data_IF_061538544005
#
_entry.id   IF_061538544005
#
_cell.length_a   1.000
_cell.length_b   1.000
_cell.length_c   1.000
_cell.angle_alpha   90.00
_cell.angle_beta   90.00
_cell.angle_gamma   90.00
#
_symmetry.space_group_name_H-M   'P 1'
#
loop_
_entity.id
_entity.type
_entity.pdbx_description
1 polymer ?
#
# COMPACT_ATOMS: atom_id res chain seq x y z
N UNK A 1 40.80 5.32 1.26
CA UNK A 1 40.76 4.56 2.55
C UNK A 1 39.37 3.62 1.88
N UNK A 2 39.22 2.59 2.24
CA UNK A 2 38.20 1.35 1.47
C UNK A 2 36.95 1.55 2.10
N UNK A 3 35.50 1.82 0.77
CA UNK A 3 34.59 1.56 1.76
C UNK A 3 33.86 0.60 1.03
N UNK A 4 33.02 -0.71 1.61
CA UNK A 4 32.32 -1.60 1.23
C UNK A 4 31.08 -1.24 0.87
N UNK A 5 30.42 -1.68 -0.37
CA UNK A 5 28.94 -1.83 -0.35
C UNK A 5 29.03 -3.52 -0.04
N UNK A 6 27.87 -3.25 0.59
CA UNK A 6 27.07 -4.67 0.82
C UNK A 6 25.86 -4.68 0.13
N UNK A 7 26.10 -5.53 -1.31
CA UNK A 7 24.95 -5.99 -2.10
C UNK A 7 24.72 -6.78 -1.61
N UNK A 8 23.39 -7.00 -1.13
CA UNK A 8 22.05 -7.58 -1.21
C UNK A 8 21.63 -8.59 -2.18
N UNK A 9 22.88 -9.87 -2.39
CA UNK A 9 22.78 -10.67 -3.24
C UNK A 9 22.44 -10.76 -4.70
N UNK A 10 23.18 -10.21 -5.38
CA UNK A 10 23.50 -10.77 -6.66
C UNK A 10 24.54 -10.62 -7.42
N UNK A 11 25.65 -11.33 -7.24
CA UNK A 11 26.89 -11.15 -7.94
C UNK A 11 27.55 -9.52 -8.25
N UNK A 12 28.19 -9.41 -7.07
CA UNK A 12 29.50 -7.89 -7.43
C UNK A 12 30.52 -7.84 -7.79
N UNK A 13 30.34 -8.72 -9.09
CA UNK A 13 31.39 -8.62 -10.34
C UNK A 13 30.96 -8.53 -11.31
N UNK A 14 30.14 -7.35 -11.56
CA UNK A 14 29.40 -6.83 -13.10
C UNK A 14 30.38 -6.21 -13.43
N UNK A 15 31.00 -6.60 -14.35
CA UNK A 15 32.37 -6.11 -15.34
C UNK A 15 31.48 -4.67 -16.04
N UNK A 16 32.12 -3.70 -15.48
CA UNK A 16 31.88 -2.40 -16.14
C UNK A 16 31.67 -1.56 -14.71
N UNK A 17 31.86 -2.10 -13.70
CA UNK A 17 30.78 -1.48 -12.00
C UNK A 17 32.19 -0.52 -11.77
N UNK A 18 33.88 -1.07 -12.17
CA UNK A 18 35.00 -0.26 -11.37
C UNK A 18 35.05 0.78 -12.26
N UNK A 19 33.94 0.98 -13.62
CA UNK A 19 34.52 2.47 -14.46
C UNK A 19 33.50 3.68 -13.59
N UNK A 20 32.52 3.43 -13.16
CA UNK A 20 31.85 4.80 -11.92
C UNK A 20 32.37 5.48 -10.95
N UNK A 21 32.70 6.79 -11.24
CA UNK A 21 33.51 8.33 -10.46
C UNK A 21 32.40 8.40 -9.35
N UNK A 22 32.12 7.94 -8.55
CA UNK A 22 31.74 8.25 -7.10
C UNK A 22 31.27 9.61 -6.76
N UNK A 23 32.55 10.56 -6.72
CA UNK A 23 33.16 11.45 -6.68
C UNK A 23 32.28 12.90 -5.72
N UNK A 24 31.36 13.08 -6.42
CA UNK A 24 29.89 14.09 -6.25
C UNK A 24 29.55 14.18 -5.49
N UNK A 25 29.24 13.28 -4.41
CA UNK A 25 28.43 13.38 -3.52
C UNK A 25 28.31 12.28 -2.21
N UNK A 26 29.02 13.28 -1.10
CA UNK A 26 29.88 13.18 0.42
C UNK A 26 28.79 12.20 0.81
N UNK A 27 27.39 12.70 0.65
CA UNK A 27 26.54 11.54 1.78
C UNK A 27 26.11 10.38 1.15
N UNK A 28 26.41 10.30 -0.47
CA UNK A 28 25.68 9.04 -1.52
C UNK A 28 24.00 9.62 -1.41
N UNK A 29 23.59 9.57 -2.57
CA UNK A 29 22.09 9.26 -2.51
C UNK A 29 22.04 7.60 -2.82
N UNK A 30 21.11 7.12 -1.23
CA UNK A 30 20.61 5.80 -1.60
C UNK A 30 20.20 5.67 -2.95
N UNK A 31 20.57 4.22 -3.54
CA UNK A 31 20.19 3.73 -4.63
C UNK A 31 18.90 3.84 -4.49
N UNK A 32 17.65 4.20 -5.21
CA UNK A 32 16.63 3.85 -5.21
C UNK A 32 15.54 2.38 -5.41
N UNK A 33 16.61 1.58 -5.37
CA UNK A 33 15.44 0.37 -6.13
C UNK A 33 14.99 -0.53 -4.40
N UNK A 34 15.09 0.48 -3.53
CA UNK A 34 14.38 -0.49 -2.20
C UNK A 34 13.03 0.19 -2.49
N UNK A 35 12.97 0.93 -3.10
CA UNK A 35 11.12 1.77 -3.39
C UNK A 35 10.55 0.84 -4.15
N UNK A 36 10.50 0.22 -4.96
CA UNK A 36 9.76 -0.75 -5.98
C UNK A 36 10.01 -2.19 -4.86
N UNK A 37 11.09 -2.37 -4.23
CA UNK A 37 11.37 -3.85 -3.93
C UNK A 37 10.30 -3.60 -2.64
N UNK A 38 10.75 -2.94 -1.63
CA UNK A 38 9.77 -2.45 -0.64
C UNK A 38 8.03 -2.60 -0.77
N UNK A 39 8.03 -2.25 -2.02
CA UNK A 39 6.32 -1.51 -2.51
C UNK A 39 5.95 -3.12 -2.84
N UNK A 40 6.56 -3.84 -3.47
CA UNK A 40 6.56 -5.02 -4.01
C UNK A 40 6.57 -6.71 -2.84
N UNK A 41 7.42 -6.01 -1.94
CA UNK A 41 7.89 -7.17 -1.24
C UNK A 41 7.84 -6.92 0.40
N UNK A 42 7.03 -6.10 0.89
CA UNK A 42 7.47 -5.33 1.87
C UNK A 42 6.37 -5.89 2.94
N UNK A 43 5.12 -6.66 2.13
CA UNK A 43 4.30 -7.04 2.53
C UNK A 43 4.89 -8.74 3.36
N UNK A 44 5.36 -9.51 2.44
CA UNK A 44 6.33 -10.24 2.81
C UNK A 44 7.30 -10.43 3.66
N UNK A 45 7.77 -9.05 3.60
CA UNK A 45 9.52 -9.02 4.82
C UNK A 45 8.30 -9.25 5.79
N UNK A 46 6.97 -8.08 5.83
CA UNK A 46 7.25 -8.09 7.51
C UNK A 46 6.57 -9.31 7.82
N UNK A 47 5.73 -10.42 7.27
CA UNK A 47 5.04 -11.47 7.88
C UNK A 47 6.13 -12.52 8.04
N UNK A 48 6.95 -12.62 7.63
CA UNK A 48 8.58 -13.68 7.48
C UNK A 48 9.22 -12.98 8.98
N UNK A 49 8.85 -11.70 9.29
CA UNK A 49 9.63 -11.01 10.60
C UNK A 49 8.69 -10.93 11.90
N UNK A 50 7.20 -11.17 11.50
CA UNK A 50 6.12 -11.21 12.40
C UNK A 50 6.15 -12.79 12.94
N UNK A 51 6.15 -13.79 11.97
CA UNK A 51 5.94 -15.22 11.79
C UNK A 51 7.05 -15.65 12.31
N UNK A 52 7.22 -16.91 13.12
CA UNK A 52 8.07 -17.76 13.65
C UNK A 52 8.53 -18.97 11.95
N UNK A 53 7.53 -19.30 11.78
CA UNK A 53 7.05 -20.32 10.24
C UNK A 53 6.01 -19.85 9.50
N UNK A 54 6.75 -19.51 8.31
CA UNK A 54 5.67 -20.16 7.19
C UNK A 54 5.46 -21.20 6.71
N UNK A 55 4.19 -21.67 7.06
CA UNK A 55 3.83 -22.88 6.82
C UNK A 55 3.35 -22.74 5.33
N UNK A 56 3.47 -24.10 4.87
CA UNK A 56 2.54 -24.35 3.36
C UNK A 56 1.61 -23.27 3.24
N UNK A 57 0.42 -24.12 4.08
CA UNK A 57 -0.71 -23.06 4.15
C UNK A 57 -1.03 -21.84 3.96
N UNK A 58 -0.20 -21.30 4.33
CA UNK A 58 -0.10 -19.72 4.14
C UNK A 58 0.52 -19.48 2.97
N UNK A 59 1.45 -19.88 2.10
CA UNK A 59 1.42 -19.70 0.78
C UNK A 59 0.48 -19.31 -0.28
N UNK A 60 1.09 -18.29 -1.01
CA UNK A 60 -0.42 -17.36 -1.81
C UNK A 60 -1.61 -16.34 -0.81
N UNK A 61 -1.27 -16.82 0.58
CA UNK A 61 -2.04 -15.57 0.98
C UNK A 61 -1.40 -14.16 1.29
N UNK A 62 -0.08 -13.86 1.23
CA UNK A 62 0.21 -12.51 1.43
C UNK A 62 0.19 -11.56 0.56
N UNK A 63 -1.03 -11.99 -0.30
CA UNK A 63 -1.57 -10.58 -1.22
C UNK A 63 -2.87 -10.93 -1.59
N UNK A 64 -3.80 -11.35 -0.55
CA UNK A 64 -5.26 -11.28 -0.81
C UNK A 64 -5.69 -10.22 -1.53
N UNK A 65 -6.81 -10.42 -2.52
CA UNK A 65 -7.29 -9.46 -3.09
C UNK A 65 -8.37 -8.49 -2.42
N UNK A 66 -8.36 -7.58 -2.57
CA UNK A 66 -9.55 -6.46 -2.16
C UNK A 66 -10.60 -6.71 -2.82
N UNK A 67 -10.88 -7.57 -4.00
CA UNK A 67 -12.27 -7.91 -4.24
C UNK A 67 -12.83 -9.30 -3.51
N UNK A 68 -12.16 -9.61 -2.50
CA UNK A 68 -12.42 -11.06 -2.13
C UNK A 68 -13.93 -11.02 -1.10
N UNK A 69 -14.63 -11.87 -1.18
CA UNK A 69 -15.87 -11.99 -0.41
C UNK A 69 -15.36 -12.29 0.65
N UNK A 70 -13.91 -12.96 1.30
CA UNK A 70 -13.39 -13.92 2.13
C UNK A 70 -13.66 -12.79 3.68
N UNK A 71 -13.53 -13.35 4.79
CA UNK A 71 -13.48 -12.52 5.60
C UNK A 71 -12.19 -12.02 6.36
N UNK A 72 -11.69 -10.25 6.56
CA UNK A 72 -10.46 -9.81 6.91
C UNK A 72 -9.47 -10.76 7.51
N UNK A 73 -10.53 -11.42 8.73
CA UNK A 73 -9.15 -11.87 10.00
C UNK A 73 -8.59 -13.35 9.10
N UNK A 74 -9.13 -13.43 7.68
CA UNK A 74 -8.48 -14.28 7.01
C UNK A 74 -7.09 -13.61 6.61
N UNK A 75 -7.16 -12.54 6.11
CA UNK A 75 -5.99 -11.88 5.51
C UNK A 75 -4.92 -11.68 6.47
N UNK A 76 -3.59 -11.70 5.96
CA UNK A 76 -2.24 -11.36 6.64
C UNK A 76 -1.80 -9.74 5.89
N UNK A 77 -2.43 -9.78 4.24
CA UNK A 77 -2.16 -8.24 3.57
C UNK A 77 -3.20 -8.33 2.68
N UNK A 78 -3.76 -7.25 2.47
CA UNK A 78 -4.98 -6.87 0.98
C UNK A 78 -4.36 -6.20 0.19
N UNK A 79 -4.62 -6.25 -0.66
CA UNK A 79 -3.65 -6.10 -1.78
C UNK A 79 -5.18 -5.20 -3.10
N UNK A 80 -4.41 -3.67 -2.74
CA UNK A 80 -6.21 -3.24 -3.64
C UNK A 80 -5.70 -2.81 -4.69
N UNK A 81 -5.83 -3.93 -5.74
CA UNK A 81 -6.08 -3.66 -7.30
C UNK A 81 -6.62 -2.50 -7.97
N UNK A 82 -5.79 -2.54 -9.43
CA UNK A 82 -6.17 -1.44 -9.91
C UNK A 82 -7.55 -2.14 -11.00
N UNK A 83 -8.42 -2.83 -10.70
CA UNK A 83 -9.16 -3.74 -11.29
C UNK A 83 -10.71 -2.83 -10.91
N UNK A 84 -11.64 -2.79 -11.93
CA UNK A 84 -12.78 -2.62 -11.14
C UNK A 84 -13.41 -3.55 -10.38
N UNK A 85 -13.72 -3.17 -9.02
CA UNK A 85 -13.98 -4.46 -7.86
C UNK A 85 -15.14 -3.38 -7.06
N UNK A 86 -15.17 -4.16 -6.08
CA UNK A 86 -16.24 -3.34 -4.67
C UNK A 86 -15.30 -1.91 -4.39
N UNK A 87 -14.21 -1.75 -4.18
CA UNK A 87 -13.47 -1.03 -4.22
C UNK A 87 -11.72 -1.04 -5.19
N UNK A 88 -11.74 0.69 -6.00
CA UNK A 88 -10.94 0.29 -6.98
C UNK A 88 -10.24 1.70 -6.65
N UNK A 89 -8.87 1.49 -6.44
CA UNK A 89 -7.66 2.65 -6.03
C UNK A 89 -7.90 3.52 -6.74
N UNK A 90 -8.25 3.03 -7.85
CA UNK A 90 -7.72 4.14 -9.18
C UNK A 90 -9.17 5.50 -9.18
N UNK A 91 -9.90 4.56 -9.38
CA UNK A 91 -11.41 5.64 -8.62
C UNK A 91 -11.46 6.40 -7.23
N UNK A 92 -10.86 5.92 -6.32
CA UNK A 92 -10.53 6.03 -4.97
C UNK A 92 -9.50 7.74 -5.22
N UNK A 93 -8.14 7.33 -5.81
CA UNK A 93 -7.32 8.22 -5.53
C UNK A 93 -8.20 9.48 -6.94
N UNK A 94 -8.82 9.30 -7.76
CA UNK A 94 -9.51 10.41 -9.06
C UNK A 94 -10.21 11.08 -7.95
N UNK A 95 -11.07 10.36 -7.17
CA UNK A 95 -12.18 11.05 -6.25
C UNK A 95 -11.27 11.75 -4.87
N UNK A 96 -9.82 11.49 -4.34
CA UNK A 96 -9.62 12.69 -4.13
C UNK A 96 -8.95 13.99 -4.54
N UNK A 97 -8.44 13.47 -5.73
CA UNK A 97 -7.47 14.29 -6.44
C UNK A 97 -9.01 15.44 -7.36
N UNK A 98 -9.97 14.94 -7.27
CA UNK A 98 -11.14 16.09 -7.50
C UNK A 98 -11.72 16.65 -6.64
N UNK A 99 -11.79 16.00 -4.96
CA UNK A 99 -12.06 16.29 -3.71
C UNK A 99 -11.43 17.59 -3.25
N UNK A 100 -10.30 17.52 -3.89
CA UNK A 100 -8.78 18.54 -3.07
C UNK A 100 -8.98 19.40 -4.20
N UNK A 101 -8.75 19.18 -5.53
CA UNK A 101 -8.72 20.38 -6.17
C UNK A 101 -10.08 21.35 -6.69
N UNK A 102 -11.15 20.72 -5.93
CA UNK A 102 -12.79 21.52 -5.95
C UNK A 102 -13.30 21.56 -6.99
N UNK A 103 -13.17 20.59 -7.94
CA UNK A 103 -13.62 19.83 -9.09
C UNK A 103 -15.04 19.39 -8.91
N UNK A 104 -16.31 19.76 -10.02
CA UNK A 104 -17.65 19.84 -9.59
C UNK A 104 -18.07 18.49 -9.71
N UNK A 105 -17.32 17.33 -10.04
CA UNK A 105 -17.49 16.46 -10.20
C UNK A 105 -17.10 15.11 -9.47
N UNK A 106 -17.74 15.52 -8.19
CA UNK A 106 -17.67 14.14 -7.39
C UNK A 106 -18.65 13.11 -7.79
N UNK A 107 -18.22 12.09 -8.36
CA UNK A 107 -19.32 11.12 -8.77
C UNK A 107 -20.69 10.75 -7.46
N UNK A 108 -21.39 11.04 -7.71
CA UNK A 108 -22.53 10.59 -6.50
C UNK A 108 -22.40 9.02 -6.06
N UNK A 109 -22.19 8.05 -6.64
CA UNK A 109 -21.23 7.17 -5.70
C UNK A 109 -20.77 7.20 -4.90
N UNK A 110 -19.58 7.67 -5.02
CA UNK A 110 -18.20 7.68 -3.97
C UNK A 110 -18.32 8.96 -3.15
N UNK A 111 -19.38 9.50 -2.89
CA UNK A 111 -20.05 10.51 -1.88
C UNK A 111 -20.53 9.94 -1.24
N UNK A 112 -21.48 9.17 -1.84
CA UNK A 112 -22.41 8.41 -0.50
C UNK A 112 -21.11 7.34 -0.17
N UNK A 113 -20.65 6.79 -1.06
CA UNK A 113 -19.42 5.85 0.13
C UNK A 113 -18.81 6.82 1.19
N UNK A 114 -18.05 7.83 1.19
CA UNK A 114 -17.71 8.90 1.42
C UNK A 114 -18.22 8.84 2.71
N UNK A 115 -19.47 9.75 2.52
CA UNK A 115 -20.76 9.61 3.60
C UNK A 115 -21.05 8.24 4.66
N UNK A 116 -21.04 7.25 4.12
CA UNK A 116 -21.22 5.78 4.49
C UNK A 116 -20.52 5.46 5.34
N UNK A 117 -19.00 5.72 5.26
CA UNK A 117 -17.80 5.06 5.74
C UNK A 117 -17.51 6.01 6.87
N UNK A 118 -17.43 7.60 7.02
CA UNK A 118 -17.24 8.47 7.47
C UNK A 118 -17.29 7.76 9.24
N UNK A 119 -18.11 7.25 9.49
CA UNK A 119 -17.84 7.15 11.07
C UNK A 119 -17.78 5.32 11.33
N UNK A 120 -17.59 5.05 12.85
CA UNK A 120 -17.08 3.93 12.81
C UNK A 120 -17.81 2.48 12.57
N UNK A 121 -17.32 1.93 12.07
CA UNK A 121 -18.11 0.30 12.40
C UNK A 121 -17.31 -0.55 12.75
N UNK A 122 -18.21 -1.64 13.28
CA UNK A 122 -17.85 -3.29 13.54
C UNK A 122 -17.30 -3.74 12.33
N UNK A 123 -16.16 -4.09 12.45
CA UNK A 123 -15.49 -4.70 11.27
C UNK A 123 -15.09 -6.26 11.78
N UNK A 124 -15.61 -6.98 12.54
CA UNK A 124 -15.92 -8.34 13.34
C UNK A 124 -16.51 -9.05 12.17
N UNK A 125 -17.48 -8.92 10.85
CA UNK A 125 -17.89 -9.35 9.92
C UNK A 125 -18.05 -9.03 8.65
N UNK A 126 -16.50 -8.13 8.54
CA UNK A 126 -16.46 -7.88 7.36
C UNK A 126 -15.76 -8.63 6.19
N UNK A 127 -15.82 -8.71 4.81
CA UNK A 127 -15.24 -9.13 4.26
C UNK A 127 -13.67 -8.18 3.74
N UNK A 128 -12.57 -8.42 2.73
CA UNK A 128 -11.79 -7.78 2.48
C UNK A 128 -11.94 -6.57 1.45
N UNK A 129 -13.30 -7.17 0.84
CA UNK A 129 -14.29 -5.65 -0.03
C UNK A 129 -14.65 -4.56 0.50
N UNK A 130 -15.61 -4.91 1.60
CA UNK A 130 -16.24 -4.07 2.73
C UNK A 130 -14.95 -3.07 3.63
N UNK A 131 -14.13 -3.87 4.07
CA UNK A 131 -13.21 -3.52 4.72
C UNK A 131 -12.44 -2.18 3.85
N UNK A 132 -11.71 -2.71 2.75
CA UNK A 132 -11.02 -1.88 1.61
C UNK A 132 -11.50 -0.72 1.38
N UNK A 133 -13.20 -1.02 1.15
CA UNK A 133 -13.46 0.13 1.24
C UNK A 133 -13.76 1.27 2.10
N UNK A 134 -14.67 0.74 3.78
CA UNK A 134 -14.49 1.40 4.94
C UNK A 134 -13.23 2.27 5.62
N UNK A 135 -12.04 1.54 5.39
CA UNK A 135 -10.77 1.90 5.81
C UNK A 135 -10.21 3.17 4.99
N UNK A 136 -10.13 3.15 4.08
CA UNK A 136 -10.07 3.82 2.78
C UNK A 136 -10.66 5.75 2.60
N UNK A 137 -12.49 5.33 2.94
CA UNK A 137 -13.25 6.43 3.15
C UNK A 137 -13.47 6.72 4.39
N UNK A 138 -13.14 5.92 5.77
CA UNK A 138 -12.80 6.39 6.69
C UNK A 138 -11.72 7.11 7.34
N UNK A 139 -10.73 6.97 6.68
CA UNK A 139 -9.39 8.20 6.98
C UNK A 139 -9.39 9.13 6.38
N UNK A 140 -10.43 9.58 5.14
CA UNK A 140 -10.65 10.73 4.37
C UNK A 140 -11.70 11.28 5.72
N UNK A 141 -13.07 10.99 5.97
CA UNK A 141 -13.77 11.08 6.34
C UNK A 141 -13.40 11.96 8.01
N UNK A 142 -12.36 10.82 8.49
CA UNK A 142 -11.76 11.39 9.61
C UNK A 142 -11.11 12.27 9.32
N UNK A 143 -10.02 12.56 8.50
CA UNK A 143 -9.57 13.70 7.97
C UNK A 143 -9.84 15.04 7.46
N UNK A 144 -11.14 14.98 7.01
CA UNK A 144 -12.19 16.39 6.84
C UNK A 144 -12.79 16.63 7.68
N UNK A 145 -13.14 15.62 8.50
CA UNK A 145 -13.88 15.86 10.17
C UNK A 145 -13.28 16.91 11.28
N UNK A 146 -11.69 17.08 10.59
CA UNK A 146 -11.04 18.13 11.67
C UNK A 146 -11.33 19.39 11.38
N UNK A 147 -11.76 19.70 10.05
CA UNK A 147 -11.76 20.70 9.66
C UNK A 147 -13.21 21.55 9.51
N UNK A 148 -14.41 20.88 10.11
CA UNK A 148 -15.60 20.96 10.51
C UNK A 148 -15.94 20.95 11.87
N UNK A 149 -15.22 20.88 12.42
CA UNK A 149 -15.44 21.07 14.71
C UNK A 149 -14.89 21.99 15.20
N UNK A 150 -14.39 22.90 13.87
CA UNK A 150 -13.73 24.43 14.38
C UNK A 150 -15.43 25.26 13.60
#
# INVERSE_FOLDING_TARGET
TTRYVWLNEFNPKAQGLETINFTKNIEGEWIRWWRPVSLLYGGEIAINHMLPQISDQNQGRFDDSSCSTESIWKAYHIHCWHSPCHFSKFEFDNFINNLLHGTKDLSNKLSKELVRNSYEKDTRNMTMQQFSSYIAYNAIGKYLGRYFQN
#
